data_IF_463591787704
#
_entry.id   IF_463591787704
#
_cell.length_a   1.000
_cell.length_b   1.000
_cell.length_c   1.000
_cell.angle_alpha   90.00
_cell.angle_beta   90.00
_cell.angle_gamma   90.00
#
_symmetry.space_group_name_H-M   'P 1'
#
loop_
_entity.id
_entity.type
_entity.pdbx_description
1 polymer ?
#
# COMPACT_ATOMS: atom_id res chain seq x y z
N UNK A 1 -8.18 -4.13 -14.64
CA UNK A 1 -7.58 -4.10 -13.84
C UNK A 1 -5.60 -3.84 -13.97
N UNK A 2 -5.02 -2.85 -13.67
CA UNK A 2 -3.91 -2.47 -13.45
C UNK A 2 -2.76 -3.09 -12.55
N UNK A 3 -1.75 -4.12 -12.45
CA UNK A 3 -1.29 -4.99 -11.92
C UNK A 3 0.03 -4.10 -11.16
N UNK A 4 0.05 -3.85 -10.67
CA UNK A 4 1.78 -2.86 -9.34
C UNK A 4 2.85 -4.04 -8.63
N UNK A 5 3.47 -3.89 -8.92
CA UNK A 5 4.47 -5.31 -8.51
C UNK A 5 4.34 -4.53 -7.14
N UNK A 6 4.41 -5.20 -5.87
CA UNK A 6 4.77 -5.16 -4.38
C UNK A 6 5.19 -6.33 -3.93
N UNK A 7 6.06 -5.91 -2.71
CA UNK A 7 6.23 -7.88 -1.95
C UNK A 7 5.42 -6.69 -0.07
N UNK A 8 5.33 -8.04 -0.18
CA UNK A 8 4.35 -7.66 1.33
C UNK A 8 6.03 -7.98 2.38
N UNK A 9 6.29 -7.25 2.89
CA UNK A 9 7.20 -7.34 3.96
C UNK A 9 6.75 -7.05 5.17
N UNK A 10 7.20 -8.10 6.68
CA UNK A 10 7.76 -7.40 7.54
C UNK A 10 8.69 -6.23 8.37
N UNK A 11 8.55 -5.33 8.57
CA UNK A 11 9.56 -4.36 8.70
C UNK A 11 9.25 -4.39 10.49
N UNK A 12 10.41 -5.00 11.85
CA UNK A 12 10.10 -4.82 12.89
C UNK A 12 8.31 -5.25 12.97
N UNK A 13 8.18 -4.68 14.03
CA UNK A 13 6.81 -5.39 14.95
C UNK A 13 5.50 -4.45 13.91
N UNK A 14 5.74 -4.03 12.36
CA UNK A 14 4.87 -3.95 11.36
C UNK A 14 5.31 -4.73 10.24
N UNK A 15 3.99 -4.80 9.29
CA UNK A 15 3.63 -4.90 8.11
C UNK A 15 3.70 -4.23 6.94
N UNK A 16 4.16 -3.84 5.84
CA UNK A 16 3.33 -3.38 5.10
C UNK A 16 3.78 -3.39 3.09
N UNK A 17 2.79 -2.55 2.77
CA UNK A 17 3.36 -2.80 1.03
C UNK A 17 4.81 -2.26 0.78
N UNK A 18 5.26 -3.08 0.11
CA UNK A 18 6.72 -2.31 -1.00
C UNK A 18 6.95 -2.25 -1.84
N UNK A 19 6.32 -0.97 -2.39
CA UNK A 19 6.36 -0.74 -3.57
C UNK A 19 7.82 0.26 -4.48
N UNK A 20 8.20 0.21 -5.90
CA UNK A 20 8.55 1.26 -6.49
C UNK A 20 8.22 2.35 -6.81
N UNK A 21 8.54 3.59 -6.32
CA UNK A 21 8.23 4.96 -6.85
C UNK A 21 8.06 4.80 -8.75
N UNK A 22 9.21 4.15 -9.82
CA UNK A 22 8.43 4.05 -10.68
C UNK A 22 7.46 3.52 -11.39
N UNK A 23 6.82 2.28 -10.32
CA UNK A 23 5.52 1.79 -10.83
C UNK A 23 4.40 2.34 -10.15
N UNK A 24 4.65 3.39 -9.59
CA UNK A 24 3.35 4.76 -9.57
C UNK A 24 3.45 5.88 -10.12
N UNK A 25 1.97 6.48 -9.80
CA UNK A 25 1.97 7.72 -10.36
C UNK A 25 2.33 9.07 -9.99
N UNK A 26 2.94 9.97 -10.62
CA UNK A 26 3.64 11.02 -10.54
C UNK A 26 3.08 12.07 -9.46
N UNK A 27 1.65 12.13 -10.56
CA UNK A 27 0.32 12.95 -9.03
C UNK A 27 0.48 12.55 -7.99
N UNK A 28 0.37 13.15 -7.01
CA UNK A 28 -0.08 12.63 -5.45
C UNK A 28 -1.35 12.09 -5.81
N UNK A 29 -2.12 12.98 -5.79
CA UNK A 29 -3.63 12.84 -5.68
C UNK A 29 -4.50 11.41 -6.07
N UNK A 30 -3.40 10.92 -7.42
CA UNK A 30 -3.66 9.26 -7.75
C UNK A 30 -2.85 8.46 -6.85
N UNK A 31 -1.70 9.21 -6.81
CA UNK A 31 -0.65 7.99 -6.29
C UNK A 31 -1.66 7.72 -4.42
N UNK A 32 -1.90 8.23 -4.60
CA UNK A 32 -2.63 7.93 -2.68
C UNK A 32 -4.49 7.63 -3.11
N UNK A 33 -4.71 7.48 -3.99
CA UNK A 33 -6.30 6.72 -4.23
C UNK A 33 -5.73 5.40 -4.52
N UNK A 34 -4.44 5.22 -5.25
CA UNK A 34 -3.83 3.63 -5.16
C UNK A 34 -3.47 3.20 -4.38
N UNK A 35 -2.82 3.91 -3.07
CA UNK A 35 -2.43 3.36 -2.14
C UNK A 35 -3.69 2.85 -0.75
N UNK A 36 -4.59 3.57 -0.99
CA UNK A 36 -5.85 3.61 -0.72
C UNK A 36 -6.52 2.30 -0.87
N UNK A 37 -6.49 2.23 -2.04
CA UNK A 37 -7.21 1.36 -2.89
C UNK A 37 -6.37 -0.05 -2.51
N UNK A 38 -5.74 0.09 -2.87
CA UNK A 38 -4.23 -1.67 -2.61
C UNK A 38 -4.39 -1.78 -0.79
N UNK A 39 -4.56 -1.00 -0.13
CA UNK A 39 -4.41 -1.20 1.56
C UNK A 39 -6.15 -1.52 1.74
N UNK A 40 -7.28 -1.61 1.03
CA UNK A 40 -8.74 -1.32 1.07
C UNK A 40 -9.56 -0.62 2.11
N UNK A 41 -8.36 0.65 2.16
CA UNK A 41 -8.53 1.86 3.12
C UNK A 41 -10.05 2.00 2.81
N UNK A 42 -11.35 2.37 3.79
CA UNK A 42 -12.04 3.09 4.10
C UNK A 42 -13.20 2.30 4.29
N UNK A 43 -12.97 1.29 4.55
CA UNK A 43 -13.39 -0.11 5.37
C UNK A 43 -12.33 -0.71 6.79
N UNK A 44 -13.10 -0.62 7.71
CA UNK A 44 -12.44 -1.15 9.47
C UNK A 44 -11.65 -2.18 9.26
N UNK A 45 -12.14 -3.46 8.14
CA UNK A 45 -11.65 -4.44 8.19
C UNK A 45 -10.26 -4.89 6.84
N UNK A 46 -10.29 -3.73 6.24
CA UNK A 46 -9.42 -3.57 4.40
C UNK A 46 -9.86 -4.49 4.01
N UNK A 47 -11.13 -5.60 3.82
CA UNK A 47 -10.91 -6.63 3.26
C UNK A 47 -11.00 -6.96 2.07
N UNK A 48 -11.45 -5.61 1.03
CA UNK A 48 -11.27 -5.72 -0.26
C UNK A 48 -9.60 -5.01 -0.87
N UNK A 49 -8.46 -5.47 0.49
CA UNK A 49 -7.35 -4.46 -0.18
C UNK A 49 -6.15 -5.67 0.81
N UNK A 50 -5.15 -5.38 0.66
CA UNK A 50 -3.76 -6.21 1.56
C UNK A 50 -3.73 -5.34 3.12
N UNK A 51 -4.55 -4.41 3.33
CA UNK A 51 -4.32 -3.89 4.42
C UNK A 51 -4.55 -5.00 5.51
N UNK A 52 -5.00 -4.65 6.58
CA UNK A 52 -4.91 -5.68 8.09
C UNK A 52 -5.94 -5.78 9.31
N UNK A 53 -6.75 -4.13 8.86
CA UNK A 53 -7.61 -3.48 9.99
C UNK A 53 -6.85 -2.99 10.95
N UNK A 54 -6.21 -2.93 10.99
CA UNK A 54 -4.88 -2.19 11.86
C UNK A 54 -3.46 -1.25 11.52
N UNK A 55 -3.50 -0.38 12.32
CA UNK A 55 -2.02 0.79 11.70
C UNK A 55 -1.01 0.02 11.44
N UNK A 56 -0.59 -1.20 12.44
CA UNK A 56 0.62 -1.78 12.31
C UNK A 56 0.48 -2.71 11.11
N UNK A 57 -0.18 -2.83 10.49
CA UNK A 57 -0.53 -3.84 9.31
C UNK A 57 -0.90 -2.96 7.71
N UNK A 58 -1.28 -1.67 8.34
CA UNK A 58 -1.95 -0.61 7.12
C UNK A 58 -0.76 0.39 6.65
N UNK A 59 0.43 0.18 6.22
CA UNK A 59 1.67 0.79 6.52
C UNK A 59 2.12 0.39 5.05
N UNK A 60 2.86 1.59 4.29
CA UNK A 60 3.47 1.55 2.82
C UNK A 60 4.87 2.25 2.77
N UNK A 61 5.54 1.49 2.43
CA UNK A 61 6.78 2.34 1.67
C UNK A 61 7.17 2.06 0.33
N UNK A 62 7.05 4.08 0.19
CA UNK A 62 7.62 3.63 -1.49
C UNK A 62 9.37 3.82 -1.61
N UNK A 63 9.81 3.31 -2.35
CA UNK A 63 11.18 3.06 -2.68
C UNK A 63 11.81 3.64 -4.11
N UNK A 64 12.66 4.35 -3.75
CA UNK A 64 13.37 4.84 -5.05
C UNK A 64 14.83 5.09 -4.73
N UNK A 65 16.09 5.21 -6.00
CA UNK A 65 16.92 5.15 -5.60
C UNK A 65 17.89 6.08 -5.06
#
# INVERSE_FOLDING_TARGET
MKKIPCVMMRGGTSRGAFLLAEHLPEDQTQRDKILMAIMGSGNDLEIDGIGGGNPLTSKVAIISR
#
